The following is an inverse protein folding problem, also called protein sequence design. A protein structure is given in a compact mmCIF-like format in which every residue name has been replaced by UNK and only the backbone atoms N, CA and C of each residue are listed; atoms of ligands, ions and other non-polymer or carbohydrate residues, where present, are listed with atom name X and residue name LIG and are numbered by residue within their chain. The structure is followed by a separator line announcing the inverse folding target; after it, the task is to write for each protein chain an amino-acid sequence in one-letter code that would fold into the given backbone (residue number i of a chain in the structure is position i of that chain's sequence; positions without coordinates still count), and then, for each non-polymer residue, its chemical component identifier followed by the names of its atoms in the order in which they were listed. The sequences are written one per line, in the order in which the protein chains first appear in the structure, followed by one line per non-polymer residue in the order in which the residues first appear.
data_IF_315612741152
#
_entry.id   IF_315612741152
#
_cell.length_a   1.000
_cell.length_b   1.000
_cell.length_c   1.000
_cell.angle_alpha   90.00
_cell.angle_beta   90.00
_cell.angle_gamma   90.00
#
_symmetry.space_group_name_H-M   'P 1'
#
loop_
_entity.id
_entity.type
_entity.pdbx_description
1 polymer ?
#
# COMPACT_ATOMS: atom_id res chain seq x y z
N UNK A 1 10.45 -10.79 -0.03
CA UNK A 1 10.03 -9.55 0.60
C UNK A 1 8.62 -9.00 0.58
N UNK A 2 7.74 -8.75 1.81
CA UNK A 2 7.20 -7.90 1.67
C UNK A 2 6.44 -7.19 0.55
N UNK A 3 7.26 -6.00 0.43
CA UNK A 3 7.85 -4.68 -0.42
C UNK A 3 7.28 -5.64 -1.94
N UNK A 4 8.06 -6.25 -2.48
CA UNK A 4 7.72 -6.59 -3.94
C UNK A 4 6.40 -7.28 -4.08
N UNK A 5 5.52 -8.02 -2.98
CA UNK A 5 4.60 -8.42 -2.80
C UNK A 5 3.19 -7.71 -2.86
N UNK A 6 3.84 -6.62 -1.98
CA UNK A 6 2.63 -5.03 -1.86
C UNK A 6 2.47 -4.10 -3.01
N UNK A 7 3.64 -4.36 -4.10
CA UNK A 7 3.56 -3.62 -5.52
C UNK A 7 2.87 -4.94 -6.05
N UNK A 8 2.99 -5.83 -5.75
CA UNK A 8 3.00 -7.20 -6.93
C UNK A 8 1.27 -7.08 -6.97
N UNK A 9 0.59 -6.89 -5.52
CA UNK A 9 -0.94 -6.49 -4.95
C UNK A 9 -1.37 -5.37 -5.91
N UNK A 10 -0.99 -4.08 -5.77
CA UNK A 10 -1.22 -3.35 -6.32
C UNK A 10 -1.54 -3.25 -7.62
N UNK A 11 -0.30 -3.69 -8.51
CA UNK A 11 0.22 -4.41 -10.02
C UNK A 11 -1.82 -5.30 -10.44
N UNK A 12 -1.67 -6.37 -9.10
CA UNK A 12 -3.29 -6.46 -10.07
C UNK A 12 -2.26 -8.36 -10.28
N UNK A 13 -0.91 -8.33 -9.81
CA UNK A 13 -0.14 -9.86 -10.57
C UNK A 13 -0.33 -10.67 -9.13
N UNK A 14 -0.88 -10.51 -8.27
CA UNK A 14 -1.00 -11.43 -6.99
C UNK A 14 -2.32 -10.48 -6.44
N UNK A 15 -3.38 -11.78 -5.21
CA UNK A 15 -4.57 -11.55 -4.19
C UNK A 15 -4.43 -11.67 -3.24
N UNK A 16 -4.84 -10.42 -2.31
CA UNK A 16 -4.72 -10.66 -0.51
C UNK A 16 -5.31 -11.74 0.00
N UNK A 17 -4.60 -12.46 0.52
CA UNK A 17 -5.02 -13.61 1.54
C UNK A 17 -5.64 -13.49 2.79
N UNK A 18 -6.94 -14.08 2.84
CA UNK A 18 -7.29 -13.74 4.15
C UNK A 18 -5.80 -14.98 5.05
N UNK A 19 -5.00 -14.93 5.74
CA UNK A 19 -4.01 -16.00 6.23
C UNK A 19 -4.67 -16.25 7.61
N UNK A 20 -5.48 -15.34 8.35
CA UNK A 20 -5.88 -15.56 9.70
C UNK A 20 -7.18 -16.72 9.77
N UNK A 21 -7.41 -16.87 8.49
CA UNK A 21 -8.71 -17.65 8.80
C UNK A 21 -8.56 -19.00 7.61
N UNK A 22 -8.33 -19.05 6.28
CA UNK A 22 -8.99 -19.92 5.37
C UNK A 22 -7.60 -20.11 4.26
N UNK A 23 -6.69 -18.61 3.82
CA UNK A 23 -5.69 -18.66 3.12
C UNK A 23 -6.24 -19.09 1.78
N UNK A 24 -7.19 -18.26 1.25
CA UNK A 24 -7.89 -18.29 0.76
C UNK A 24 -8.22 -16.54 0.28
N UNK A 25 -8.32 -16.36 -1.27
CA UNK A 25 -8.56 -14.99 -1.42
C UNK A 25 -9.30 -13.85 -0.52
N UNK A 26 -8.56 -12.70 0.00
CA UNK A 26 -9.59 -11.53 0.51
C UNK A 26 -9.73 -10.75 0.20
N UNK A 27 -11.58 -11.12 -0.48
CA UNK A 27 -12.02 -10.10 -0.92
C UNK A 27 -12.51 -8.47 -0.65
N UNK A 28 -12.27 -8.30 0.73
CA UNK A 28 -12.05 -7.26 1.07
C UNK A 28 -11.25 -6.11 1.27
N UNK A 29 -10.16 -6.75 0.79
CA UNK A 29 -8.85 -6.06 0.00
C UNK A 29 -8.68 -5.87 -1.19
N UNK A 30 -9.07 -4.22 -1.66
CA UNK A 30 -9.18 -3.34 -2.73
C UNK A 30 -8.06 -3.07 -3.23
N UNK A 31 -7.19 -3.06 -4.58
CA UNK A 31 -6.15 -1.97 -5.39
C UNK A 31 -7.00 -1.23 -5.73
N UNK A 32 -6.45 -0.06 -5.71
CA UNK A 32 -6.05 0.69 -7.18
C UNK A 32 -4.85 0.97 -7.52
N UNK A 33 -4.72 1.58 -8.97
CA UNK A 33 -3.84 1.67 -9.58
C UNK A 33 -3.83 3.22 -10.14
N UNK A 34 -3.15 4.15 -10.55
CA UNK A 34 -2.93 5.50 -11.34
C UNK A 34 -1.47 5.70 -12.32
N UNK A 35 -1.57 5.69 -13.69
CA UNK A 35 0.19 6.10 -14.06
C UNK A 35 0.64 4.89 -14.33
N UNK A 36 1.66 4.69 -14.72
CA UNK A 36 2.42 3.61 -15.41
C UNK A 36 2.68 2.51 -14.66
N UNK A 37 3.29 2.00 -15.26
CA UNK A 37 3.91 -0.27 -14.72
C UNK A 37 4.54 0.59 -13.01
N UNK A 38 4.53 -0.36 -12.01
CA UNK A 38 4.90 0.20 -10.72
C UNK A 38 5.97 -1.37 -10.76
N UNK A 39 7.26 -1.62 -11.39
CA UNK A 39 8.15 -2.98 -11.24
C UNK A 39 8.59 -3.01 -10.31
N UNK A 40 8.78 -4.06 -10.43
CA UNK A 40 9.95 -4.53 -8.89
C UNK A 40 11.22 -3.68 -8.61
N UNK A 41 10.94 -2.49 -7.52
CA UNK A 41 12.31 -1.86 -7.44
C UNK A 41 13.94 -2.05 -7.29
N UNK A 42 14.62 -1.92 -7.53
CA UNK A 42 16.11 -2.05 -7.36
C UNK A 42 16.50 -2.54 -5.97
N UNK A 43 16.91 -3.73 -5.55
CA UNK A 43 17.89 -3.50 -3.99
C UNK A 43 18.57 -2.53 -3.60
N UNK A 44 19.30 -2.86 -2.70
CA UNK A 44 18.47 -2.54 -1.25
C UNK A 44 17.25 -1.23 -1.60
N UNK A 45 16.38 -1.55 -0.56
CA UNK A 45 15.92 -0.12 -0.31
C UNK A 45 15.96 0.57 1.62
N UNK A 46 15.74 1.65 1.11
CA UNK A 46 16.01 2.41 2.41
C UNK A 46 14.60 2.43 3.54
N UNK A 47 14.60 1.92 4.32
CA UNK A 47 13.48 2.37 5.24
C UNK A 47 13.26 3.01 6.32
N UNK A 48 12.62 4.01 6.35
CA UNK A 48 12.22 5.28 7.26
C UNK A 48 10.85 5.36 8.09
N UNK A 49 10.83 4.78 9.78
CA UNK A 49 9.89 4.36 10.36
C UNK A 49 9.24 6.10 11.17
N UNK A 50 8.94 6.66 10.62
CA UNK A 50 7.91 7.34 11.59
C UNK A 50 6.55 7.49 12.21
N UNK A 51 6.25 8.15 13.19
CA UNK A 51 5.37 7.66 14.32
C UNK A 51 3.89 7.25 13.55
N UNK A 52 3.65 7.45 12.43
CA UNK A 52 2.43 7.26 11.01
C UNK A 52 2.60 6.15 10.40
N UNK A 53 3.69 5.91 10.12
CA UNK A 53 4.22 4.94 8.50
C UNK A 53 5.19 4.44 8.42
N UNK A 54 5.93 3.34 7.80
CA UNK A 54 6.59 2.97 7.33
C UNK A 54 7.17 3.40 5.95
N UNK A 55 8.48 3.91 5.59
CA UNK A 55 8.18 4.70 3.97
C UNK A 55 9.19 3.68 3.79
N UNK A 56 9.69 2.37 2.09
CA UNK A 56 10.52 1.91 1.80
C UNK A 56 10.98 2.65 0.42
N UNK A 57 12.10 3.53 0.59
CA UNK A 57 12.52 4.01 -0.62
C UNK A 57 13.64 3.30 -1.50
N UNK A 58 13.22 3.27 -2.70
CA UNK A 58 14.17 2.65 -3.44
C UNK A 58 14.95 3.63 -4.23
N UNK A 59 16.88 3.14 -4.93
CA UNK A 59 17.60 4.46 -5.37
C UNK A 59 17.26 5.58 -6.13
N UNK A 60 15.92 4.43 -6.96
CA UNK A 60 15.44 5.26 -8.30
C UNK A 60 14.08 6.35 -7.59
N UNK A 61 14.06 6.80 -6.55
CA UNK A 61 12.81 7.35 -6.14
C UNK A 61 11.54 6.94 -5.80
N UNK A 62 11.55 5.45 -6.44
CA UNK A 62 10.12 4.90 -5.61
C UNK A 62 10.21 4.96 -4.47
N UNK A 63 8.84 4.99 -3.92
CA UNK A 63 8.76 4.54 -2.23
C UNK A 63 6.85 4.46 -2.21
N UNK A 64 7.14 3.14 -1.18
CA UNK A 64 5.61 2.35 -0.68
C UNK A 64 5.78 2.88 0.74
N UNK A 65 5.00 3.81 0.82
CA UNK A 65 4.36 3.87 3.03
C UNK A 65 3.15 2.64 2.98
N UNK A 66 3.44 2.27 4.27
CA UNK A 66 2.61 1.58 5.34
C UNK A 66 2.03 2.67 6.04
N UNK A 67 0.57 2.38 6.34
CA UNK A 67 0.06 3.41 7.19
C UNK A 67 -0.53 2.10 8.49
N UNK A 68 0.56 2.12 9.77
CA UNK A 68 -0.21 1.38 10.66
C UNK A 68 -1.16 1.88 11.68
N UNK A 69 -1.17 3.35 11.64
CA UNK A 69 -2.29 4.06 11.52
C UNK A 69 -3.57 4.09 10.53
N UNK A 70 -4.56 3.84 10.89
CA UNK A 70 -5.80 3.82 10.05
C UNK A 70 -6.59 4.71 10.07
N UNK A 71 -6.36 5.89 9.16
CA UNK A 71 -7.80 6.66 8.77
C UNK A 71 -8.63 5.93 7.98
N UNK A 72 -9.88 6.05 8.46
CA UNK A 72 -11.33 6.13 7.75
C UNK A 72 -10.92 6.79 6.61
N UNK A 73 -11.28 5.85 5.15
CA UNK A 73 -11.37 6.95 4.25
C UNK A 73 -12.77 6.64 3.29
N UNK A 74 -13.22 7.15 2.66
CA UNK A 74 -14.43 7.29 1.87
C UNK A 74 -13.84 5.82 0.18
N UNK A 75 -15.15 5.13 0.52
CA UNK A 75 -14.55 3.79 -0.06
C UNK A 75 -14.00 4.58 -1.78
N UNK A 76 -13.30 3.85 -2.24
CA UNK A 76 -12.45 3.96 -3.70
C UNK A 76 -11.73 5.35 -3.48
N UNK A 77 -11.53 6.17 -2.83
CA UNK A 77 -10.91 7.54 -2.42
C UNK A 77 -9.27 7.14 -2.22
N UNK A 78 -8.85 7.31 -3.80
CA UNK A 78 -7.44 7.55 -3.38
C UNK A 78 -6.36 8.69 -3.40
N UNK A 79 -5.59 8.93 -2.41
CA UNK A 79 -4.76 9.82 -2.52
C UNK A 79 -4.28 10.64 -3.71
N UNK A 80 -4.55 11.52 -3.82
CA UNK A 80 -4.05 11.98 -5.41
C UNK A 80 -2.52 12.52 -5.70
N UNK A 81 -1.82 11.75 -4.92
CA UNK A 81 -0.30 11.81 -4.73
C UNK A 81 0.46 10.13 -5.23
N UNK A 82 -0.37 9.51 -4.61
CA UNK A 82 -0.18 8.19 -4.88
C UNK A 82 -0.54 7.61 -5.98
N UNK A 83 0.20 6.97 -6.95
CA UNK A 83 0.18 5.80 -8.12
C UNK A 83 -0.26 4.71 -7.60
N UNK A 84 0.07 3.79 -6.45
CA UNK A 84 -0.69 3.02 -5.81
C UNK A 84 -1.42 2.79 -4.85
N UNK A 85 -2.78 1.92 -4.27
CA UNK A 85 -2.44 1.96 -3.08
C UNK A 85 -3.64 0.31 -3.04
N UNK A 86 -3.30 0.29 -1.63
CA UNK A 86 -4.20 -1.00 -1.34
C UNK A 86 -5.19 -0.74 -0.15
N UNK A 87 -6.38 -0.92 -0.18
CA UNK A 87 -7.21 -0.73 0.80
C UNK A 87 -7.99 -1.90 1.14
N UNK A 88 -8.85 -2.13 2.59
CA UNK A 88 -9.38 -3.10 2.88
C UNK A 88 -10.28 -2.40 4.12
N UNK A 89 -11.10 -3.41 4.49
CA UNK A 89 -11.84 -3.31 5.77
C UNK A 89 -11.36 -3.62 6.88
N UNK A 90 -11.56 -2.32 8.00
CA UNK A 90 -10.97 -2.57 9.33
C UNK A 90 -12.18 -2.59 10.62
N UNK A 91 -12.17 -3.17 11.49
CA UNK A 91 -12.93 -3.26 13.05
C UNK A 91 -12.39 -1.58 13.90
N UNK A 92 -13.27 -0.81 13.98
CA UNK A 92 -12.66 0.44 14.76
C UNK A 92 -12.76 -0.15 16.27
N UNK A 93 -12.33 0.14 17.38
CA UNK A 93 -12.36 -0.11 18.49
C UNK A 93 -13.61 0.42 19.51
N UNK A 94 -14.77 0.56 18.72
CA UNK A 94 -15.74 1.00 18.82
C UNK A 94 -16.79 -0.18 18.25
N UNK A 95 -16.67 -1.06 17.73
CA UNK A 95 -16.65 -1.83 16.95
C UNK A 95 -17.07 -1.93 15.20
N UNK A 96 -17.18 -0.75 15.41
CA UNK A 96 -17.45 0.10 13.72
C UNK A 96 -16.92 -0.46 12.74
N UNK A 97 -17.43 -1.27 11.41
CA UNK A 97 -16.30 -1.92 10.50
C UNK A 97 -16.75 -0.69 9.96
N UNK A 98 -15.03 0.24 9.39
CA UNK A 98 -14.58 0.87 8.50
C UNK A 98 -13.91 0.41 7.35
N UNK A 99 -13.00 1.51 6.39
CA UNK A 99 -12.51 1.10 5.23
C UNK A 99 -11.27 2.15 5.49
N UNK A 100 -10.13 1.46 5.13
CA UNK A 100 -8.84 1.99 5.05
C UNK A 100 -7.86 2.01 4.20
N UNK A 101 -6.54 2.53 4.08
CA UNK A 101 -5.87 2.82 2.87
C UNK A 101 -4.37 2.08 3.84
N UNK A 102 -4.51 0.83 3.76
CA UNK A 102 -3.14 0.44 4.38
C UNK A 102 -1.53 0.83 3.67
N UNK A 103 -1.91 0.71 2.77
CA UNK A 103 -0.75 0.72 2.07
C UNK A 103 -0.35 1.94 0.34
N UNK A 104 0.33 2.71 0.32
CA UNK A 104 0.22 3.61 -0.68
C UNK A 104 1.52 4.04 -1.36
N UNK A 105 1.67 3.50 -2.83
CA UNK A 105 2.52 3.57 -3.92
C UNK A 105 2.73 4.99 -4.52
N UNK A 106 4.34 5.31 -4.12
CA UNK A 106 4.38 6.94 -5.19
C UNK A 106 5.78 7.02 -5.93
N UNK A 107 5.41 7.41 -7.04
CA UNK A 107 6.69 7.20 -7.96
C UNK A 107 7.06 8.83 -7.77
N UNK A 108 7.89 9.30 -7.33
CA UNK A 108 8.51 10.58 -6.82
C UNK A 108 9.56 10.53 -8.50
N UNK A 109 9.28 11.47 -9.15
CA UNK A 109 10.61 11.45 -9.71
C UNK A 109 11.72 11.96 -9.28
N UNK A 110 13.12 11.67 -9.43
CA UNK A 110 14.31 11.96 -8.80
C UNK A 110 14.14 13.04 -8.43
N UNK A 111 14.77 13.31 -7.07
CA UNK A 111 14.57 13.95 -6.43
C UNK A 111 15.23 15.47 -7.13
N UNK A 112 14.79 16.75 -7.01
CA UNK A 112 15.62 17.44 -8.17
C UNK A 112 16.58 18.00 -7.13
N UNK A 113 17.94 18.33 -7.34
CA UNK A 113 18.67 18.53 -6.31
C UNK A 113 18.27 20.05 -6.66
#
# INVERSE_FOLDING_TARGET
MLYAQLLALIEGRVQAQTQSLTDTPDHEVTRSRAGAALPSPPWPVEVTDDERSTVLTAADGRALRLHPVLDPTAPGTRPETAAGQVSGAWEAADGTRARAVFATARIDGPARG
#
